data_IF_548781421508
#
_entry.id   IF_548781421508
#
_cell.length_a   1.000
_cell.length_b   1.000
_cell.length_c   1.000
_cell.angle_alpha   90.00
_cell.angle_beta   90.00
_cell.angle_gamma   90.00
#
_symmetry.space_group_name_H-M   'P 1'
#
loop_
_entity.id
_entity.type
_entity.pdbx_description
1 polymer ?
#
# COMPACT_ATOMS: atom_id res chain seq x y z
N UNK A 1 1.43 -1.94 17.79
CA UNK A 1 2.08 -3.54 17.25
C UNK A 1 2.92 -3.57 16.30
N UNK A 2 2.37 -3.06 14.87
CA UNK A 2 3.70 -3.38 13.66
C UNK A 2 4.55 -2.27 13.67
N UNK A 3 4.44 -1.28 14.11
CA UNK A 3 5.60 0.12 14.46
C UNK A 3 6.39 -0.52 15.42
N UNK A 4 6.33 -1.45 16.42
CA UNK A 4 7.28 -1.90 17.30
C UNK A 4 7.74 -3.52 17.18
N UNK A 5 6.64 -4.41 16.79
CA UNK A 5 7.60 -6.09 16.56
C UNK A 5 7.85 -5.82 15.59
N UNK A 6 9.36 -6.33 15.32
CA UNK A 6 9.70 -6.13 13.71
C UNK A 6 9.18 -7.82 13.37
N UNK A 7 8.80 -8.78 13.34
CA UNK A 7 7.88 -9.67 13.02
C UNK A 7 6.40 -9.42 12.56
N UNK A 8 6.22 -8.26 12.75
CA UNK A 8 4.72 -7.90 12.72
C UNK A 8 4.40 -6.79 11.36
N UNK A 9 3.83 -7.32 10.10
CA UNK A 9 3.14 -6.52 9.44
C UNK A 9 1.83 -6.30 9.01
N UNK A 10 0.93 -5.16 8.16
CA UNK A 10 -0.16 -5.06 8.26
C UNK A 10 -0.64 -4.92 6.96
N UNK A 11 -1.62 -6.18 6.57
CA UNK A 11 -2.21 -5.98 5.43
C UNK A 11 -3.08 -5.17 5.07
N UNK A 12 -3.65 -4.87 3.69
CA UNK A 12 -3.76 -3.81 3.21
C UNK A 12 -5.88 -4.09 3.47
N UNK A 13 -6.27 -2.63 3.46
CA UNK A 13 -7.89 -2.81 3.66
C UNK A 13 -8.44 -3.74 3.19
N UNK A 14 -9.43 -4.99 3.96
CA UNK A 14 -9.69 -5.94 3.50
C UNK A 14 -11.12 -5.93 3.65
N UNK A 15 -11.87 -6.59 2.27
CA UNK A 15 -13.50 -6.90 2.56
C UNK A 15 -13.99 -5.75 1.92
N UNK A 16 -15.11 -4.94 3.33
CA UNK A 16 -15.52 -4.02 3.03
C UNK A 16 -14.84 -2.76 2.83
N UNK A 17 -13.49 -2.59 3.31
CA UNK A 17 -12.56 -1.84 3.11
C UNK A 17 -11.83 -1.59 2.23
N UNK A 18 -11.41 -3.06 1.29
CA UNK A 18 -11.28 -2.89 -0.33
C UNK A 18 -11.72 -1.50 -0.95
N UNK A 19 -11.90 -0.08 -0.81
CA UNK A 19 -12.60 0.43 -1.40
C UNK A 19 -11.71 1.99 -1.37
N UNK A 20 -12.16 3.00 -2.16
CA UNK A 20 -10.85 4.37 -1.91
C UNK A 20 -11.16 5.17 -0.60
N UNK A 21 -12.66 5.06 -0.39
CA UNK A 21 -12.69 5.86 0.91
C UNK A 21 -11.95 4.87 2.29
N UNK A 22 -11.93 3.31 2.08
CA UNK A 22 -11.54 2.62 3.08
C UNK A 22 -9.89 2.78 2.79
N UNK A 23 -9.41 2.88 1.85
CA UNK A 23 -7.99 2.93 1.66
C UNK A 23 -7.30 4.22 1.68
N UNK A 24 -8.30 5.07 1.44
CA UNK A 24 -8.01 6.77 2.39
C UNK A 24 -7.79 6.69 3.75
N UNK A 25 -8.66 6.20 4.72
CA UNK A 25 -8.45 5.72 6.17
C UNK A 25 -7.58 5.16 6.28
N UNK A 26 -7.60 3.85 5.58
CA UNK A 26 -6.09 3.08 5.88
C UNK A 26 -4.77 4.21 6.33
N UNK A 27 -4.58 4.57 4.86
CA UNK A 27 -3.09 4.96 4.59
C UNK A 27 -3.37 6.53 5.90
N UNK A 28 -4.46 6.99 6.47
CA UNK A 28 -4.38 8.53 7.22
C UNK A 28 -4.15 7.83 9.09
N UNK A 29 -4.74 6.30 8.73
CA UNK A 29 -4.69 6.35 10.50
C UNK A 29 -3.53 4.98 10.15
N UNK A 30 -2.85 4.50 9.67
CA UNK A 30 -1.81 3.12 10.05
C UNK A 30 -0.76 3.76 9.78
N UNK A 31 -0.19 4.37 8.80
CA UNK A 31 1.02 4.83 8.33
C UNK A 31 1.72 5.92 9.14
N UNK A 32 0.99 6.95 9.85
CA UNK A 32 1.59 7.64 10.42
C UNK A 32 2.26 6.73 11.78
N UNK A 33 1.64 6.30 12.32
CA UNK A 33 2.21 5.05 13.22
C UNK A 33 2.88 3.84 13.21
N UNK A 34 2.63 3.30 11.71
CA UNK A 34 3.64 1.89 11.37
C UNK A 34 4.35 2.59 10.80
N UNK A 35 4.12 3.25 9.96
CA UNK A 35 5.25 3.48 8.49
C UNK A 35 4.93 2.77 7.41
N UNK A 36 5.32 3.03 6.33
CA UNK A 36 4.72 2.43 4.89
C UNK A 36 5.29 1.09 4.86
N UNK A 37 6.82 1.11 5.44
CA UNK A 37 7.39 -0.37 5.42
C UNK A 37 6.71 -1.58 5.96
N UNK A 38 6.07 -1.11 7.07
CA UNK A 38 5.28 -2.01 8.07
C UNK A 38 4.43 -2.01 7.26
N UNK A 39 3.94 -2.66 6.28
CA UNK A 39 2.68 -2.94 5.50
C UNK A 39 3.55 -3.94 4.50
N UNK A 40 2.21 -4.34 4.12
CA UNK A 40 2.34 -5.63 2.83
C UNK A 40 2.15 -5.22 1.30
N UNK A 41 1.92 -3.69 1.23
CA UNK A 41 0.99 -3.52 -0.43
C UNK A 41 -0.20 -3.89 0.02
N UNK A 42 -0.78 -4.61 -1.67
CA UNK A 42 -1.99 -4.83 -1.58
C UNK A 42 -2.39 -6.25 -2.13
N UNK A 43 -3.19 -7.03 -2.10
CA UNK A 43 -3.92 -8.36 -2.90
C UNK A 43 -5.05 -7.54 -3.43
N UNK A 44 -6.17 -8.73 -4.28
CA UNK A 44 -7.14 -8.11 -4.93
C UNK A 44 -8.09 -8.80 -3.68
N UNK A 45 -8.08 -10.12 -3.14
CA UNK A 45 -8.77 -10.48 -2.32
C UNK A 45 -10.22 -11.36 -3.54
N UNK A 46 -10.16 -11.74 -4.72
CA UNK A 46 -11.16 -11.74 -5.43
C UNK A 46 -11.60 -13.30 -5.88
N UNK A 47 -12.81 -13.65 -6.58
CA UNK A 47 -13.00 -15.11 -7.06
C UNK A 47 -12.91 -14.52 -8.27
N UNK A 48 -13.51 -12.90 -8.77
CA UNK A 48 -13.65 -13.23 -10.34
C UNK A 48 -12.58 -12.32 -10.82
N UNK A 49 -11.71 -13.01 -11.38
CA UNK A 49 -10.50 -13.41 -12.42
C UNK A 49 -10.77 -11.48 -13.05
N UNK A 50 -11.50 -11.40 -14.21
CA UNK A 50 -11.76 -10.37 -14.55
C UNK A 50 -11.42 -8.67 -13.97
N UNK A 51 -11.73 -9.23 -12.51
CA UNK A 51 -11.38 -7.81 -11.91
C UNK A 51 -10.53 -7.36 -11.37
N UNK A 52 -9.44 -8.11 -11.53
CA UNK A 52 -8.13 -8.02 -10.48
C UNK A 52 -7.29 -7.12 -11.51
N UNK A 53 -7.07 -6.79 -12.55
CA UNK A 53 -6.35 -5.79 -13.39
C UNK A 53 -6.72 -3.95 -12.76
N UNK A 54 -8.47 -4.49 -12.76
CA UNK A 54 -9.66 -2.84 -12.08
C UNK A 54 -9.02 -2.50 -10.98
N UNK A 55 -9.03 -3.97 -9.40
CA UNK A 55 -8.40 -3.86 -8.18
C UNK A 55 -7.42 -3.34 -8.08
N UNK A 56 -6.21 -3.50 -8.74
CA UNK A 56 -5.12 -3.01 -8.88
C UNK A 56 -4.89 -1.77 -9.04
N UNK A 57 -5.33 -1.31 -10.24
CA UNK A 57 -5.46 -0.13 -10.86
C UNK A 57 -6.05 1.25 -9.80
N UNK A 58 -7.18 0.83 -8.73
CA UNK A 58 -7.64 0.97 -7.93
C UNK A 58 -6.81 1.05 -6.25
N UNK A 59 -5.94 0.55 -6.65
CA UNK A 59 -4.87 0.42 -5.19
C UNK A 59 -3.75 1.45 -5.72
N UNK A 60 -3.32 1.48 -7.11
CA UNK A 60 -2.29 2.36 -7.36
C UNK A 60 -2.81 3.75 -7.39
N UNK A 61 -3.94 3.96 -7.85
CA UNK A 61 -4.65 5.62 -7.82
C UNK A 61 -4.74 5.97 -6.73
N UNK A 62 -5.39 5.01 -5.88
CA UNK A 62 -5.34 5.89 -4.33
C UNK A 62 -4.18 6.13 -3.38
N UNK A 63 -3.33 5.03 -3.48
CA UNK A 63 -1.87 5.12 -3.45
C UNK A 63 -0.96 6.51 -3.99
N UNK A 64 -1.11 6.76 -5.05
CA UNK A 64 -0.78 8.06 -6.01
C UNK A 64 -1.45 8.91 -5.08
N UNK A 65 -2.85 9.27 -5.30
CA UNK A 65 -3.29 10.14 -4.05
C UNK A 65 -2.99 10.16 -3.01
N UNK A 66 -2.59 9.54 -2.09
CA UNK A 66 -2.61 10.04 -0.92
C UNK A 66 -0.88 10.70 -0.72
N UNK A 67 0.14 10.06 -1.68
CA UNK A 67 1.45 10.26 -1.71
C UNK A 67 1.50 11.92 -2.44
N UNK A 68 0.37 12.08 -3.30
CA UNK A 68 0.56 13.48 -3.89
C UNK A 68 0.02 14.27 -3.02
N UNK A 69 -0.71 13.87 -1.92
CA UNK A 69 -1.18 14.90 -0.78
C UNK A 69 -0.19 15.39 -0.01
N UNK A 70 1.06 13.93 0.75
CA UNK A 70 2.02 14.23 0.96
C UNK A 70 3.02 15.78 0.03
N UNK A 71 3.42 15.51 -0.88
CA UNK A 71 4.38 15.56 -1.74
C UNK A 71 3.69 17.51 -2.06
N UNK A 72 2.75 17.70 -1.62
CA UNK A 72 1.72 18.73 -1.89
C UNK A 72 1.78 19.87 -0.51
N UNK A 73 2.09 19.29 0.56
CA UNK A 73 2.14 19.76 1.33
C UNK A 73 3.43 19.35 2.01
N UNK A 74 4.26 19.53 1.53
CA UNK A 74 6.11 19.01 1.78
C UNK A 74 6.37 18.33 2.64
N UNK A 75 5.66 17.38 3.13
CA UNK A 75 6.21 15.99 3.71
C UNK A 75 7.41 15.27 3.55
N UNK A 76 6.99 14.82 1.89
CA UNK A 76 8.07 14.24 1.42
C UNK A 76 8.39 14.34 0.41
N UNK A 77 9.38 14.65 -0.70
CA UNK A 77 9.90 15.27 -1.88
C UNK A 77 9.95 14.21 -3.07
N UNK A 78 9.62 14.72 -4.33
CA UNK A 78 9.35 14.31 -5.22
C UNK A 78 10.28 12.92 -5.57
N UNK A 79 10.96 13.18 -4.84
CA UNK A 79 12.22 11.81 -5.38
C UNK A 79 11.55 10.57 -4.43
N UNK A 80 11.34 10.96 -3.42
CA UNK A 80 10.59 10.30 -2.33
C UNK A 80 9.41 9.45 -2.82
N UNK A 81 8.23 10.43 -3.29
CA UNK A 81 7.34 9.56 -3.58
C UNK A 81 7.45 9.09 -5.18
N UNK A 82 8.19 8.76 -5.52
CA UNK A 82 8.18 7.84 -7.20
C UNK A 82 8.67 7.04 -6.65
N UNK A 83 9.57 6.45 -5.64
CA UNK A 83 10.45 5.76 -4.28
C UNK A 83 9.11 4.81 -4.08
N UNK A 84 8.64 5.55 -3.31
CA UNK A 84 7.62 5.31 -2.46
C UNK A 84 5.83 4.67 -3.46
N UNK A 85 5.97 5.18 -4.48
CA UNK A 85 4.88 4.89 -5.28
C UNK A 85 5.51 3.43 -5.86
N UNK A 86 6.24 2.74 -6.12
CA UNK A 86 7.04 1.67 -6.87
C UNK A 86 6.77 0.70 -6.09
N UNK A 87 7.17 1.32 -4.25
CA UNK A 87 7.38 0.01 -3.36
C UNK A 87 5.59 -0.22 -3.36
N UNK A 88 4.40 0.49 -3.33
CA UNK A 88 3.23 0.78 -3.01
C UNK A 88 2.71 -0.14 -4.19
N UNK A 89 3.08 0.09 -5.37
CA UNK A 89 2.68 -0.77 -6.15
C UNK A 89 2.65 -2.28 -6.66
N UNK A 90 3.89 -2.54 -5.97
CA UNK A 90 4.63 -3.32 -5.92
C UNK A 90 6.12 -4.43 -4.92
N UNK A 91 6.82 -2.94 -4.75
CA UNK A 91 7.77 -3.69 -4.21
C UNK A 91 7.55 -4.62 -2.61
N UNK A 92 6.77 -3.92 -2.07
CA UNK A 92 6.13 -4.19 -0.67
C UNK A 92 5.78 -5.28 -0.29
N UNK A 93 4.97 -5.66 -1.75
CA UNK A 93 4.29 -7.31 -1.79
C UNK A 93 5.04 -8.32 -1.61
N UNK A 94 6.42 -8.04 -3.01
CA UNK A 94 7.22 -8.70 -3.05
C UNK A 94 8.05 -9.15 -2.00
N UNK A 95 8.61 -8.13 -1.07
CA UNK A 95 9.61 -8.07 0.01
C UNK A 95 8.58 -8.86 1.11
N UNK A 96 7.28 -8.93 1.14
CA UNK A 96 6.54 -9.56 2.66
C UNK A 96 6.20 -10.86 2.20
N UNK A 97 6.12 -11.22 0.93
CA UNK A 97 5.73 -12.55 0.51
C UNK A 97 6.84 -13.41 -0.49
N UNK A 98 7.98 -13.01 -0.25
CA UNK A 98 9.27 -12.98 -0.38
C UNK A 98 9.23 -13.90 -2.06
N UNK A 99 8.89 -12.84 -3.10
CA UNK A 99 8.89 -13.26 -4.32
C UNK A 99 9.89 -12.96 -5.31
N UNK A 100 11.03 -12.56 -4.52
CA UNK A 100 11.99 -11.47 -5.27
C UNK A 100 12.96 -12.74 -6.21
N UNK A 101 12.82 -14.11 -5.68
CA UNK A 101 13.61 -15.16 -6.24
C UNK A 101 12.39 -15.43 -7.06
N UNK A 102 12.69 -15.94 -8.62
CA UNK A 102 11.85 -16.78 -9.25
C UNK A 102 11.87 -18.73 -8.52
N UNK A 103 10.84 -19.30 -8.54
CA UNK A 103 10.80 -20.47 -8.55
C UNK A 103 11.34 -21.21 -9.28
#
# INVERSE_FOLDING_TARGET
MAGHYPTVLIGPPWWFHDSLNGMRRYFDQIIETAGMYNTVGFNDDTRAFPSIPVRHDVWRRASANWLSGQLVRGIITEEDAVEMMEELAAGLARKAYRLETPA
#
